data_IF_929101643248
#
_entry.id   IF_929101643248
#
_cell.length_a   1.000
_cell.length_b   1.000
_cell.length_c   1.000
_cell.angle_alpha   90.00
_cell.angle_beta   90.00
_cell.angle_gamma   90.00
#
_symmetry.space_group_name_H-M   'P 1'
#
loop_
_entity.id
_entity.type
_entity.pdbx_description
1 polymer ?
#
# COMPACT_ATOMS: atom_id res chain seq x y z
N UNK A 1 -17.50 5.20 -8.75
CA UNK A 1 -15.73 5.57 -7.99
C UNK A 1 -15.00 5.22 -8.91
N UNK A 2 -14.59 6.74 -9.80
CA UNK A 2 -13.67 6.91 -11.06
C UNK A 2 -12.11 6.48 -10.43
N UNK A 3 -12.06 5.47 -11.08
CA UNK A 3 -10.41 5.10 -11.06
C UNK A 3 -9.42 6.12 -11.29
N UNK A 4 -8.36 6.93 -10.61
CA UNK A 4 -7.57 7.57 -11.02
C UNK A 4 -5.98 6.36 -11.60
N UNK A 5 -6.21 6.22 -13.00
CA UNK A 5 -4.80 6.10 -13.93
C UNK A 5 -3.61 6.62 -13.38
N UNK A 6 -3.03 5.61 -13.52
CA UNK A 6 -1.14 5.65 -12.59
C UNK A 6 -0.62 6.55 -14.09
N UNK A 7 -0.03 7.66 -14.23
CA UNK A 7 0.68 8.04 -14.80
C UNK A 7 2.29 9.02 -14.82
N UNK A 8 2.90 9.18 -15.79
CA UNK A 8 4.30 9.65 -15.94
C UNK A 8 4.91 8.84 -14.89
N UNK A 9 6.00 9.26 -14.38
CA UNK A 9 6.44 8.62 -13.18
C UNK A 9 6.30 8.13 -11.71
N UNK A 10 6.80 7.35 -11.01
CA UNK A 10 5.19 6.65 -9.96
C UNK A 10 6.69 6.59 -8.87
N UNK A 11 6.09 7.15 -7.39
CA UNK A 11 6.57 6.43 -5.96
C UNK A 11 5.44 5.89 -5.87
N UNK A 12 5.65 4.41 -5.55
CA UNK A 12 4.00 3.91 -5.22
C UNK A 12 4.51 3.12 -3.75
N UNK A 13 5.30 3.94 -2.93
CA UNK A 13 5.78 3.37 -1.25
C UNK A 13 5.88 4.88 -0.22
N UNK A 14 5.51 5.91 -0.42
CA UNK A 14 5.83 7.30 0.85
C UNK A 14 5.20 6.84 1.78
N UNK A 15 6.21 6.56 3.06
CA UNK A 15 5.07 6.08 4.39
C UNK A 15 4.23 6.97 4.71
N UNK A 16 2.95 6.18 5.66
CA UNK A 16 1.68 7.14 5.69
C UNK A 16 2.60 7.56 7.22
N UNK A 17 4.10 6.81 7.62
CA UNK A 17 4.14 7.18 8.95
C UNK A 17 5.44 8.41 8.80
N UNK A 18 5.84 8.36 7.83
CA UNK A 18 6.52 9.84 7.58
C UNK A 18 6.45 10.94 8.23
N UNK A 19 7.32 11.36 9.64
CA UNK A 19 7.41 12.73 10.17
C UNK A 19 6.58 14.22 8.91
N UNK A 20 7.41 14.11 8.28
CA UNK A 20 6.98 15.28 7.70
C UNK A 20 6.19 14.69 5.46
N UNK A 21 5.55 14.38 6.03
CA UNK A 21 5.11 13.28 5.10
C UNK A 21 4.34 14.59 3.83
N UNK A 22 3.71 15.50 4.44
CA UNK A 22 3.67 16.08 3.11
C UNK A 22 4.82 17.23 2.38
N UNK A 23 5.99 17.31 2.96
CA UNK A 23 6.72 17.93 2.86
C UNK A 23 7.63 17.04 2.05
N UNK A 24 7.68 15.47 1.59
CA UNK A 24 8.05 14.41 0.90
C UNK A 24 7.87 14.44 -0.20
N UNK A 25 5.84 14.14 0.08
CA UNK A 25 5.07 14.52 -0.95
C UNK A 25 5.16 15.75 -2.34
N UNK A 26 5.46 16.93 -1.87
CA UNK A 26 5.95 17.78 -2.35
C UNK A 26 7.52 17.99 -2.94
N UNK A 27 8.14 17.59 -2.31
CA UNK A 27 9.85 17.03 -2.94
C UNK A 27 9.35 16.05 -3.77
N UNK A 28 8.76 14.91 -4.04
CA UNK A 28 8.74 13.80 -5.15
C UNK A 28 8.11 14.53 -6.43
N UNK A 29 7.21 15.58 -6.22
CA UNK A 29 6.19 15.93 -7.27
C UNK A 29 7.28 16.93 -7.71
N UNK A 30 8.12 17.93 -7.02
CA UNK A 30 8.76 18.87 -7.62
C UNK A 30 9.88 18.08 -8.56
N UNK A 31 10.48 16.89 -8.10
CA UNK A 31 11.45 16.32 -8.74
C UNK A 31 11.18 15.41 -10.40
N UNK A 32 9.62 15.83 -10.48
CA UNK A 32 8.64 15.00 -11.72
C UNK A 32 8.00 13.52 -10.91
N UNK A 33 7.66 13.20 -9.77
CA UNK A 33 6.68 12.37 -10.00
C UNK A 33 5.62 12.94 -10.21
N UNK A 34 4.80 12.23 -10.97
CA UNK A 34 3.26 12.30 -11.09
C UNK A 34 2.67 11.48 -10.67
N UNK A 35 2.78 10.24 -10.14
CA UNK A 35 1.88 9.55 -9.58
C UNK A 35 2.61 9.11 -8.27
N UNK A 36 1.77 9.02 -7.40
CA UNK A 36 2.09 8.83 -5.84
C UNK A 36 1.24 8.25 -4.96
N UNK A 37 1.73 7.05 -4.12
CA UNK A 37 1.03 5.83 -2.83
C UNK A 37 1.61 6.46 -2.31
N UNK A 38 0.79 6.28 -0.97
CA UNK A 38 0.70 6.79 0.52
C UNK A 38 1.24 5.75 0.69
N UNK A 39 2.03 4.46 1.46
CA UNK A 39 1.97 3.26 1.99
C UNK A 39 1.59 3.46 3.44
N UNK A 40 0.33 2.12 3.95
CA UNK A 40 -0.10 1.72 5.45
C UNK A 40 1.03 0.44 5.54
N UNK A 41 2.01 0.18 6.39
CA UNK A 41 2.45 -0.82 6.59
C UNK A 41 1.73 -1.67 7.77
N UNK A 42 0.98 -2.90 7.58
CA UNK A 42 0.83 -3.59 8.47
C UNK A 42 1.18 -4.75 8.33
N UNK A 43 1.64 -5.65 9.95
CA UNK A 43 2.09 -6.80 9.75
C UNK A 43 1.24 -7.80 10.90
N UNK A 44 1.59 -8.99 10.12
CA UNK A 44 0.27 -10.36 10.76
C UNK A 44 1.31 -11.23 11.75
N UNK A 45 0.76 -10.26 12.83
CA UNK A 45 1.96 -10.90 13.88
C UNK A 45 1.41 -12.53 14.43
N UNK A 46 0.49 -13.06 13.50
CA UNK A 46 -0.17 -14.49 13.38
C UNK A 46 1.21 -15.40 13.60
N UNK A 47 1.56 -16.31 14.41
CA UNK A 47 2.65 -17.46 14.72
C UNK A 47 2.46 -18.77 14.21
N UNK A 48 2.67 -19.18 13.23
CA UNK A 48 2.56 -20.47 13.25
C UNK A 48 2.28 -21.68 14.04
N UNK A 49 3.14 -21.71 15.13
CA UNK A 49 3.46 -22.49 16.21
C UNK A 49 2.27 -22.19 17.58
N UNK A 50 1.26 -21.19 17.40
CA UNK A 50 0.41 -21.48 18.97
C UNK A 50 -0.53 -20.91 18.36
N UNK A 51 -1.44 -22.27 18.92
CA UNK A 51 -3.19 -21.83 19.23
C UNK A 51 -3.49 -20.18 19.89
N UNK A 52 -3.44 -19.53 18.59
CA UNK A 52 -3.87 -17.91 19.30
C UNK A 52 -5.47 -17.81 19.15
N UNK A 53 -6.13 -16.94 20.10
CA UNK A 53 -7.45 -17.43 20.52
C UNK A 53 -7.71 -16.55 19.40
N UNK A 54 -8.73 -16.73 18.10
CA UNK A 54 -9.53 -16.07 17.06
C UNK A 54 -9.66 -14.61 17.95
N UNK A 55 -8.54 -13.83 17.34
CA UNK A 55 -9.00 -12.41 17.95
C UNK A 55 -7.95 -11.59 18.27
N UNK A 56 -7.00 -11.45 18.09
CA UNK A 56 -5.99 -10.94 18.94
C UNK A 56 -5.05 -11.00 17.26
N UNK A 57 -6.28 -10.25 16.42
CA UNK A 57 -4.85 -9.66 15.35
C UNK A 57 -4.59 -7.41 15.48
N UNK A 58 -3.85 -7.42 14.85
CA UNK A 58 -3.34 -6.14 14.72
C UNK A 58 -4.70 -4.99 13.64
N UNK A 59 -5.03 -3.93 14.52
CA UNK A 59 -5.91 -3.14 13.73
C UNK A 59 -5.20 -2.55 13.03
N UNK A 60 -6.10 -3.03 11.29
CA UNK A 60 -6.07 -2.38 9.83
C UNK A 60 -6.53 -0.82 10.06
N UNK A 61 -5.45 0.33 9.89
CA UNK A 61 -5.78 1.12 9.83
C UNK A 61 -6.90 2.04 8.47
N UNK A 62 -7.49 2.11 8.35
CA UNK A 62 -8.59 2.69 7.07
C UNK A 62 -7.10 3.59 6.20
N UNK A 63 -7.36 4.00 4.81
CA UNK A 63 -6.65 4.59 3.85
C UNK A 63 -6.55 6.00 4.97
N UNK A 64 -5.08 6.53 4.50
CA UNK A 64 -4.57 8.17 5.14
C UNK A 64 -5.29 8.72 4.35
N UNK A 65 -5.93 10.12 4.37
CA UNK A 65 -6.67 10.82 4.29
C UNK A 65 -5.68 12.04 3.91
N UNK A 66 -4.94 12.26 2.53
CA UNK A 66 -4.09 12.87 2.13
C UNK A 66 -4.60 14.24 1.06
N UNK A 67 -4.19 15.17 1.19
CA UNK A 67 -4.89 16.33 0.19
C UNK A 67 -3.58 17.35 0.84
N UNK A 68 -3.35 17.79 -1.07
CA UNK A 68 -2.67 19.09 -1.61
C UNK A 68 -3.28 20.49 -1.96
N UNK A 69 -3.22 21.67 -1.11
CA UNK A 69 -3.93 22.86 -1.79
C UNK A 69 -3.27 23.08 -3.03
N UNK A 70 -3.80 23.97 -3.77
CA UNK A 70 -3.50 24.73 -4.96
C UNK A 70 -2.22 25.39 -4.14
N UNK A 71 -2.16 26.27 -3.55
CA UNK A 71 -1.20 26.90 -2.90
C UNK A 71 0.05 25.94 -2.88
N UNK A 72 -0.02 24.77 -1.98
CA UNK A 72 1.38 23.66 -2.57
C UNK A 72 1.65 23.44 -4.01
N UNK A 73 0.78 23.73 -4.78
CA UNK A 73 1.15 22.99 -5.97
C UNK A 73 1.79 24.43 -6.38
N UNK A 74 1.27 25.61 -6.04
CA UNK A 74 2.06 26.67 -6.71
C UNK A 74 3.34 26.86 -6.13
N UNK A 75 3.66 26.68 -4.69
CA UNK A 75 4.38 27.22 -4.19
C UNK A 75 5.87 26.26 -4.71
N UNK A 76 5.62 25.13 -5.02
CA UNK A 76 6.88 23.86 -5.63
C UNK A 76 6.75 24.00 -6.82
N UNK A 77 5.63 24.69 -7.54
CA UNK A 77 5.95 24.85 -9.09
C UNK A 77 5.39 23.85 -9.82
N UNK A 78 4.34 23.45 -9.04
CA UNK A 78 3.63 21.74 -9.67
C UNK A 78 2.84 21.89 -10.52
N UNK A 79 3.12 22.12 -11.89
CA UNK A 79 2.28 22.22 -12.97
C UNK A 79 1.26 21.20 -13.64
N UNK A 80 1.14 20.01 -13.04
CA UNK A 80 0.47 19.07 -13.40
C UNK A 80 -0.06 18.58 -12.37
N UNK A 81 -1.50 18.07 -11.98
CA UNK A 81 -2.65 17.85 -10.96
C UNK A 81 -1.53 16.38 -10.55
N UNK A 82 -1.75 16.37 -9.86
CA UNK A 82 -0.76 14.97 -9.12
C UNK A 82 -1.83 13.64 -8.84
N UNK A 83 -1.20 12.34 -9.33
CA UNK A 83 -1.91 11.39 -9.29
C UNK A 83 -1.96 10.90 -7.70
N UNK A 84 -2.49 11.08 -6.25
CA UNK A 84 -2.25 10.61 -5.14
C UNK A 84 -3.07 9.01 -4.95
N UNK A 85 -2.66 7.99 -4.89
CA UNK A 85 -3.30 6.83 -4.48
C UNK A 85 -2.82 6.20 -2.57
N UNK A 86 -3.51 5.49 -2.62
CA UNK A 86 -3.67 4.74 -1.18
C UNK A 86 -2.50 3.24 -1.36
N UNK A 87 -2.13 3.06 -0.51
CA UNK A 87 -1.27 1.28 -0.92
C UNK A 87 -1.48 1.28 0.42
N UNK A 88 -1.97 -0.30 0.87
CA UNK A 88 -1.58 -0.97 1.88
C UNK A 88 -0.38 -2.32 2.12
N UNK A 89 0.66 -2.20 2.59
CA UNK A 89 1.50 -3.21 2.20
C UNK A 89 1.03 -4.27 3.48
N UNK A 90 1.09 -5.68 3.10
CA UNK A 90 0.76 -6.29 4.72
C UNK A 90 1.92 -7.36 4.34
N UNK A 91 2.64 -7.43 5.78
CA UNK A 91 3.77 -8.48 6.11
C UNK A 91 2.73 -9.51 6.88
N UNK A 92 3.52 -10.89 6.11
CA UNK A 92 2.69 -12.13 6.74
C UNK A 92 3.53 -13.48 6.40
N UNK A 93 3.12 -14.33 7.37
CA UNK A 93 3.87 -15.59 7.57
C UNK A 93 2.93 -16.82 7.38
N UNK A 94 2.02 -16.86 7.77
CA UNK A 94 0.68 -17.92 7.36
C UNK A 94 -0.38 -17.52 6.51
N UNK A 95 -0.12 -18.46 5.42
CA UNK A 95 -1.21 -18.60 4.77
C UNK A 95 -2.37 -18.95 5.04
N UNK A 96 -2.29 -19.95 6.20
CA UNK A 96 -3.65 -20.37 6.50
C UNK A 96 -4.39 -19.22 8.06
N UNK A 97 -3.47 -18.05 8.33
CA UNK A 97 -3.91 -17.12 8.86
C UNK A 97 -5.29 -16.41 8.69
N UNK A 98 -6.24 -15.90 9.45
CA UNK A 98 -7.80 -15.44 9.05
C UNK A 98 -7.95 -14.02 9.14
N UNK A 99 -6.26 -13.20 9.18
CA UNK A 99 -6.30 -11.56 8.88
C UNK A 99 -6.38 -11.32 7.69
N UNK A 100 -5.83 -12.05 6.71
CA UNK A 100 -6.83 -11.29 5.22
C UNK A 100 -8.10 -11.65 5.09
N UNK A 101 -8.46 -12.21 5.79
CA UNK A 101 -10.38 -12.74 5.72
C UNK A 101 -11.12 -11.78 6.74
N UNK A 102 -10.46 -11.60 7.50
CA UNK A 102 -11.15 -10.36 8.49
C UNK A 102 -11.15 -8.83 7.92
N UNK A 103 -10.08 -8.39 7.68
CA UNK A 103 -9.84 -7.26 7.30
C UNK A 103 -10.33 -7.10 5.79
N UNK A 104 -10.75 -8.01 4.79
CA UNK A 104 -10.63 -7.74 3.70
C UNK A 104 -11.44 -6.67 3.26
N UNK A 105 -12.34 -6.10 4.01
CA UNK A 105 -13.79 -5.06 3.77
C UNK A 105 -12.57 -3.58 3.77
N UNK A 106 -11.71 -3.58 4.80
CA UNK A 106 -10.79 -2.48 5.14
C UNK A 106 -9.43 -2.28 4.02
N UNK A 107 -9.20 -3.55 4.27
CA UNK A 107 -7.95 -3.85 2.60
C UNK A 107 -8.58 -3.49 1.28
N UNK A 108 -9.56 -4.40 0.83
CA UNK A 108 -10.53 -2.98 -0.04
C UNK A 108 -10.60 -1.40 -0.38
N UNK A 109 -10.27 -0.96 0.52
CA UNK A 109 -10.80 0.25 0.98
C UNK A 109 -9.57 1.35 0.08
N UNK A 110 -8.43 0.89 -0.49
CA UNK A 110 -7.00 1.40 -0.65
C UNK A 110 -7.03 0.80 -2.34
N UNK A 111 -6.25 1.73 -2.71
CA UNK A 111 -6.17 1.67 -4.47
C UNK A 111 -5.22 0.50 -4.65
N UNK A 112 -4.01 0.61 -3.86
CA UNK A 112 -3.33 -0.41 -4.15
C UNK A 112 -2.76 -1.65 -2.94
N UNK A 113 -3.02 -2.86 -3.00
CA UNK A 113 -2.64 -3.89 -1.99
C UNK A 113 -1.01 -4.82 -2.18
N UNK A 114 -0.27 -4.23 -1.27
CA UNK A 114 0.88 -5.24 -1.80
C UNK A 114 1.38 -6.33 -0.67
N UNK A 115 2.03 -7.37 -0.72
CA UNK A 115 2.32 -8.17 -0.35
C UNK A 115 3.66 -8.69 0.19
N UNK A 116 4.20 -8.81 1.71
CA UNK A 116 5.40 -8.90 1.56
C UNK A 116 5.28 -10.27 2.66
N UNK A 117 5.17 -11.45 1.80
CA UNK A 117 5.65 -12.83 2.63
C UNK A 117 6.99 -12.85 3.31
N UNK A 118 6.90 -13.92 4.47
CA UNK A 118 8.18 -13.93 5.21
C UNK A 118 7.97 -15.40 5.37
N UNK A 119 7.75 -16.06 4.42
CA UNK A 119 7.93 -17.57 4.47
C UNK A 119 7.77 -18.24 3.09
N UNK A 120 8.48 -19.29 2.38
CA UNK A 120 8.34 -20.06 1.19
C UNK A 120 6.45 -20.32 1.34
N UNK A 121 5.70 -20.44 2.07
CA UNK A 121 4.68 -21.07 1.72
C UNK A 121 3.16 -19.60 1.84
N UNK A 122 3.41 -18.49 2.12
CA UNK A 122 3.16 -17.30 1.87
C UNK A 122 3.03 -16.82 0.30
N UNK A 123 4.87 -16.91 0.33
CA UNK A 123 4.99 -16.55 -0.90
C UNK A 123 4.74 -17.09 -2.07
N UNK A 124 4.36 -18.73 -2.35
CA UNK A 124 3.22 -19.42 -3.04
C UNK A 124 2.04 -19.10 -3.34
N UNK A 125 1.82 -19.11 -1.74
CA UNK A 125 -0.04 -18.47 -1.96
C UNK A 125 -0.42 -16.99 -2.59
N UNK A 126 0.50 -16.11 -2.36
CA UNK A 126 0.58 -14.77 -3.26
C UNK A 126 0.48 -15.12 -4.67
N UNK A 127 1.51 -15.91 -5.09
CA UNK A 127 2.30 -15.88 -6.64
C UNK A 127 1.10 -16.41 -7.16
N UNK A 128 0.62 -18.02 -6.72
CA UNK A 128 -0.68 -18.72 -6.93
C UNK A 128 -1.98 -18.23 -6.96
N UNK A 129 -2.50 -17.36 -6.78
CA UNK A 129 -3.76 -16.43 -6.16
C UNK A 129 -3.90 -15.38 -7.45
N UNK A 130 -2.56 -15.05 -8.42
CA UNK A 130 -2.93 -13.76 -9.14
C UNK A 130 -3.68 -14.19 -10.70
N UNK A 131 -4.48 -13.49 -11.35
CA UNK A 131 -4.79 -13.51 -12.55
C UNK A 131 -4.30 -12.18 -13.09
N UNK A 132 -3.07 -11.74 -13.40
CA UNK A 132 -2.49 -10.59 -14.60
C UNK A 132 -1.55 -9.46 -13.57
N UNK A 133 -0.62 -8.98 -13.77
CA UNK A 133 0.43 -7.52 -14.15
C UNK A 133 1.06 -7.64 -12.65
N UNK A 134 2.38 -8.26 -13.39
CA UNK A 134 3.52 -8.40 -12.07
C UNK A 134 4.29 -6.87 -12.31
N UNK A 135 4.45 -6.66 -11.39
CA UNK A 135 6.15 -5.69 -11.11
C UNK A 135 6.77 -6.28 -9.80
N UNK A 136 7.53 -7.46 -9.96
CA UNK A 136 8.13 -8.28 -8.82
C UNK A 136 9.62 -7.67 -8.78
N UNK A 137 10.06 -6.92 -7.56
CA UNK A 137 11.50 -6.58 -7.49
C UNK A 137 11.45 -7.17 -5.91
N UNK A 138 12.49 -7.74 -5.60
CA UNK A 138 12.54 -9.11 -4.47
C UNK A 138 12.20 -9.11 -3.01
N UNK A 139 11.00 -7.71 -2.81
CA UNK A 139 10.57 -8.12 -1.57
C UNK A 139 9.13 -7.36 -1.79
N UNK A 140 8.35 -7.45 -2.28
CA UNK A 140 6.97 -6.83 -2.64
C UNK A 140 6.20 -7.89 -4.02
N UNK A 141 5.28 -8.16 -3.20
CA UNK A 141 3.99 -8.73 -4.58
C UNK A 141 3.15 -7.17 -4.55
N UNK A 142 2.63 -6.98 -5.65
CA UNK A 142 1.61 -5.41 -5.93
C UNK A 142 0.43 -5.71 -6.70
N UNK A 143 -0.61 -5.94 -6.07
CA UNK A 143 -1.52 -5.99 -6.73
C UNK A 143 -2.37 -4.63 -6.83
N UNK A 144 -2.29 -4.38 -8.12
CA UNK A 144 -3.30 -3.41 -8.40
C UNK A 144 -4.96 -3.55 -8.42
N UNK A 145 -5.76 -3.23 -7.34
CA UNK A 145 -7.31 -3.73 -7.53
C UNK A 145 -7.62 -3.04 -8.68
N UNK A 146 -8.23 -3.49 -9.65
CA UNK A 146 -9.22 -3.62 -11.00
C UNK A 146 -10.56 -2.96 -10.54
#
# INVERSE_FOLDING_TARGET
>A
MTMKLARGFCDLNISAMDTDLKKTVLKALSIGYQTIAINREVTDNSTPDKKRKKGNFPMVPPPPKFKLSEEDLREHSITREPVILTRITVTYSDPGSAFLSKFREVIKQYDIIAFTPTTEGALKQVALASPASYCAWPLNVIYILN
#
